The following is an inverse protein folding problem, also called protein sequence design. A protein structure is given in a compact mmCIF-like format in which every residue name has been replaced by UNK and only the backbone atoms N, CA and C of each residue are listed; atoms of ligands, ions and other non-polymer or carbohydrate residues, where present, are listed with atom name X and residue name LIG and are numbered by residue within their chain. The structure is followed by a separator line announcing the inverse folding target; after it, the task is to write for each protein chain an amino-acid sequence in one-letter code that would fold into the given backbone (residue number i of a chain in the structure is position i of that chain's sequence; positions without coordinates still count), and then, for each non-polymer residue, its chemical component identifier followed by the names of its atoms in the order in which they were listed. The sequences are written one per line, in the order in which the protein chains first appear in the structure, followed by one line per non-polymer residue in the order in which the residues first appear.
data_IF_474809711518
#
_entry.id   IF_474809711518
#
_cell.length_a   1.000
_cell.length_b   1.000
_cell.length_c   1.000
_cell.angle_alpha   90.00
_cell.angle_beta   90.00
_cell.angle_gamma   90.00
#
_symmetry.space_group_name_H-M   'P 1'
#
loop_
_entity.id
_entity.type
_entity.pdbx_description
1 polymer ?
#
# COMPACT_ATOMS: atom_id res chain seq x y z
N UNK A 1 -67.57 1.79 -73.42
CA UNK A 1 -67.02 0.96 -72.38
C UNK A 1 -65.62 1.19 -72.82
N UNK A 2 -65.16 1.30 -71.39
CA UNK A 2 -63.41 1.64 -71.43
C UNK A 2 -63.35 2.06 -70.13
N UNK A 3 -62.83 0.73 -69.24
CA UNK A 3 -62.48 1.10 -67.92
C UNK A 3 -60.85 1.05 -67.55
N UNK A 4 -60.70 2.80 -67.32
CA UNK A 4 -59.37 2.67 -66.83
C UNK A 4 -58.94 2.60 -64.92
N UNK A 5 -58.70 1.05 -65.03
CA UNK A 5 -58.34 0.77 -63.54
C UNK A 5 -56.81 1.62 -62.99
N UNK A 6 -56.63 2.43 -62.21
CA UNK A 6 -55.54 3.32 -61.91
C UNK A 6 -55.19 2.62 -60.31
N UNK A 7 -53.83 1.78 -60.77
CA UNK A 7 -53.25 1.01 -59.55
C UNK A 7 -52.90 2.10 -58.64
N UNK A 8 -53.39 1.99 -57.64
CA UNK A 8 -52.53 2.90 -56.35
C UNK A 8 -51.23 1.61 -55.80
N UNK A 9 -50.25 2.05 -56.38
CA UNK A 9 -48.80 1.34 -55.47
C UNK A 9 -48.70 1.36 -54.25
N UNK A 10 -49.11 0.79 -53.07
CA UNK A 10 -48.64 0.78 -52.05
C UNK A 10 -47.03 1.17 -50.98
N UNK A 11 -46.60 2.07 -51.48
CA UNK A 11 -45.06 1.95 -50.73
C UNK A 11 -45.13 1.65 -49.18
N UNK A 12 -44.76 0.39 -49.33
CA UNK A 12 -44.81 -0.03 -47.78
C UNK A 12 -43.37 0.50 -47.20
N UNK A 13 -43.25 1.61 -46.34
CA UNK A 13 -42.38 2.36 -45.64
C UNK A 13 -41.62 0.93 -44.44
N UNK A 14 -40.33 0.92 -44.85
CA UNK A 14 -39.93 -0.45 -43.75
C UNK A 14 -39.35 0.23 -42.83
N UNK A 15 -39.71 0.24 -41.69
CA UNK A 15 -39.23 0.96 -40.20
C UNK A 15 -37.57 0.99 -40.36
N UNK A 16 -37.00 2.17 -40.35
CA UNK A 16 -35.73 1.91 -39.94
C UNK A 16 -35.53 1.68 -38.39
N UNK A 17 -34.58 0.65 -38.46
CA UNK A 17 -34.11 -0.38 -37.58
C UNK A 17 -33.12 0.86 -36.81
N UNK A 18 -33.73 1.26 -35.49
CA UNK A 18 -32.60 1.70 -34.59
C UNK A 18 -31.91 0.68 -33.90
N UNK A 19 -30.63 0.94 -34.43
CA UNK A 19 -29.91 -0.10 -33.84
C UNK A 19 -29.59 0.81 -32.70
N UNK A 20 -29.73 -0.26 -31.03
CA UNK A 20 -29.55 0.52 -30.50
C UNK A 20 -28.15 0.39 -29.78
N UNK A 21 -27.39 1.28 -29.87
CA UNK A 21 -26.02 1.54 -29.05
C UNK A 21 -25.89 0.11 -28.86
N UNK A 22 -25.11 -1.30 -29.06
CA UNK A 22 -24.40 -1.86 -28.83
C UNK A 22 -23.50 -1.20 -27.60
N UNK A 23 -24.14 -1.61 -26.40
CA UNK A 23 -23.20 -1.47 -24.81
C UNK A 23 -21.81 -2.15 -25.12
N UNK A 24 -20.89 -1.57 -25.54
CA UNK A 24 -19.72 -2.51 -25.53
C UNK A 24 -19.60 -2.45 -24.23
N UNK A 25 -19.31 -3.61 -24.00
CA UNK A 25 -19.15 -4.23 -22.73
C UNK A 25 -17.69 -3.87 -22.23
N UNK A 26 -17.08 -2.61 -21.44
CA UNK A 26 -15.92 -2.55 -21.59
C UNK A 26 -15.31 -3.76 -20.74
N UNK A 27 -14.24 -4.84 -21.04
CA UNK A 27 -14.06 -5.27 -20.84
C UNK A 27 -13.06 -4.40 -19.72
N UNK A 28 -13.15 -4.29 -18.94
CA UNK A 28 -11.44 -3.55 -17.79
C UNK A 28 -11.12 -2.45 -18.85
N UNK A 29 -11.32 -1.12 -18.09
CA UNK A 29 -10.11 -0.21 -17.98
C UNK A 29 -8.83 -0.86 -17.44
N UNK A 30 -7.67 -1.07 -18.24
CA UNK A 30 -6.04 -1.81 -17.80
C UNK A 30 -6.48 -1.11 -16.10
N UNK A 31 -6.30 -2.33 -15.79
CA UNK A 31 -5.73 -1.97 -14.13
C UNK A 31 -4.55 -1.93 -14.11
N UNK A 32 -4.38 -0.93 -13.69
CA UNK A 32 -3.25 0.09 -13.45
C UNK A 32 -2.54 -1.30 -12.29
N UNK A 33 -1.62 -1.89 -13.21
CA UNK A 33 -0.34 -3.08 -12.27
C UNK A 33 0.65 -2.06 -11.21
N UNK A 34 -0.13 -0.98 -10.85
CA UNK A 34 0.66 -0.13 -9.93
C UNK A 34 -0.40 0.31 -8.59
N UNK A 35 0.32 0.52 -7.23
CA UNK A 35 -0.24 1.11 -6.38
C UNK A 35 0.23 2.31 -6.29
N UNK A 36 -0.72 3.50 -5.83
CA UNK A 36 -0.53 4.56 -5.31
C UNK A 36 -0.24 4.60 -3.62
N UNK A 37 1.42 5.02 -3.68
CA UNK A 37 1.89 4.85 -2.03
C UNK A 37 1.44 5.87 -1.54
N UNK A 38 1.14 6.81 -0.55
CA UNK A 38 1.57 7.47 0.58
C UNK A 38 2.23 6.88 1.79
N UNK A 39 3.01 7.22 1.75
CA UNK A 39 3.87 7.12 3.12
C UNK A 39 4.39 8.94 4.12
N UNK A 40 3.45 8.65 5.35
CA UNK A 40 3.88 9.71 5.69
C UNK A 40 4.40 9.66 7.29
N UNK A 41 4.64 10.63 7.76
CA UNK A 41 5.01 10.92 9.18
C UNK A 41 4.81 12.43 9.99
N UNK A 42 4.53 12.30 10.78
CA UNK A 42 4.07 13.73 11.16
C UNK A 42 4.54 14.70 11.03
N UNK A 43 5.85 14.87 10.71
CA UNK A 43 6.96 15.89 10.58
C UNK A 43 7.19 16.00 9.01
N UNK A 44 6.76 14.68 8.35
CA UNK A 44 7.50 15.13 6.45
C UNK A 44 7.00 13.71 5.93
N UNK A 45 6.23 13.80 4.93
CA UNK A 45 6.03 13.39 3.96
C UNK A 45 6.88 12.41 3.15
N UNK A 46 7.28 11.18 3.01
CA UNK A 46 8.29 10.46 2.40
C UNK A 46 8.00 10.08 0.96
N UNK A 47 6.81 9.64 1.24
CA UNK A 47 5.95 9.44 0.10
C UNK A 47 4.76 10.07 -0.53
N UNK A 48 4.71 10.86 -1.53
CA UNK A 48 3.35 11.74 -2.10
C UNK A 48 2.72 11.00 -2.95
N UNK A 49 1.69 10.15 -2.97
CA UNK A 49 1.19 9.33 -4.15
C UNK A 49 2.07 8.96 -5.41
N UNK A 50 3.19 8.11 -5.20
CA UNK A 50 4.20 7.48 -6.04
C UNK A 50 3.92 5.93 -6.59
N UNK A 51 3.76 6.11 -7.90
CA UNK A 51 3.28 4.85 -8.10
C UNK A 51 4.29 3.91 -7.81
N UNK A 52 4.48 2.71 -6.96
CA UNK A 52 5.20 1.70 -6.57
C UNK A 52 4.17 0.43 -7.31
N UNK A 53 5.08 -0.56 -7.54
CA UNK A 53 4.67 -2.03 -8.10
C UNK A 53 4.22 -3.06 -6.77
N UNK A 54 4.63 -2.90 -6.14
CA UNK A 54 4.88 -3.54 -4.60
C UNK A 54 4.94 -3.21 -3.55
N UNK A 55 4.66 -2.86 -2.49
CA UNK A 55 5.36 -2.97 -1.27
C UNK A 55 5.15 -3.56 -0.20
N UNK A 56 6.54 -4.18 0.44
CA UNK A 56 6.45 -4.96 1.60
C UNK A 56 6.29 -4.26 2.61
N UNK A 57 5.49 -4.88 3.66
CA UNK A 57 5.29 -4.27 5.31
C UNK A 57 5.09 -5.58 6.20
N UNK A 58 5.94 -4.76 7.61
CA UNK A 58 5.49 -5.67 8.90
C UNK A 58 4.16 -5.42 9.27
N UNK A 59 3.35 -6.45 8.96
CA UNK A 59 2.18 -5.55 9.75
C UNK A 59 2.12 -7.15 11.48
N UNK A 60 1.49 -6.56 11.79
CA UNK A 60 1.01 -7.19 13.52
C UNK A 60 1.01 -8.92 13.22
N UNK A 61 0.08 -8.93 11.73
CA UNK A 61 -0.10 -10.10 11.58
C UNK A 61 0.60 -11.10 10.99
N UNK A 62 1.95 -10.08 10.56
CA UNK A 62 3.42 -11.28 9.62
C UNK A 62 3.26 -10.24 8.78
N UNK A 63 4.56 -10.69 8.15
CA UNK A 63 5.01 -9.88 6.92
C UNK A 63 4.34 -10.13 5.69
N UNK A 64 3.81 -8.90 5.14
CA UNK A 64 2.68 -8.92 3.74
C UNK A 64 3.23 -8.33 2.64
N UNK A 65 2.86 -8.31 1.36
CA UNK A 65 3.43 -7.71 0.14
C UNK A 65 2.00 -7.03 -0.18
N UNK A 66 1.83 -5.89 -0.51
CA UNK A 66 0.99 -5.06 -1.00
C UNK A 66 0.76 -4.76 -2.58
N UNK A 67 -0.01 -5.65 -3.53
CA UNK A 67 0.41 -5.26 -5.04
C UNK A 67 -0.96 -4.54 -5.52
N UNK A 68 -1.12 -3.79 -6.75
CA UNK A 68 -2.25 -3.88 -6.86
C UNK A 68 -3.55 -4.14 -7.16
N UNK A 69 -4.68 -3.82 -6.53
CA UNK A 69 -5.75 -4.29 -6.73
C UNK A 69 -5.55 -5.10 -5.26
N UNK A 70 -4.84 -5.21 -4.27
CA UNK A 70 -4.99 -5.51 -2.74
C UNK A 70 -6.29 -5.25 -2.20
N UNK A 71 -7.08 -6.21 -1.34
CA UNK A 71 -7.94 -6.74 -0.47
C UNK A 71 -7.90 -5.05 0.03
N UNK A 72 -9.28 -4.36 0.48
CA UNK A 72 -8.41 -2.90 1.45
C UNK A 72 -8.70 -3.62 2.70
N UNK A 73 -7.93 -3.18 3.50
CA UNK A 73 -7.70 -3.88 5.20
C UNK A 73 -6.88 -2.60 5.50
N UNK A 74 -7.12 -2.62 7.04
CA UNK A 74 -6.01 -1.83 7.83
C UNK A 74 -5.40 -2.87 9.03
N UNK A 75 -4.12 -2.37 8.45
CA UNK A 75 -3.15 -3.44 9.48
C UNK A 75 -2.34 -2.40 10.25
N UNK A 76 -2.15 -2.81 11.89
CA UNK A 76 -0.99 -2.01 12.72
C UNK A 76 0.21 -2.52 12.07
N UNK A 77 1.26 -1.73 12.14
CA UNK A 77 2.72 -2.14 11.72
C UNK A 77 3.51 -2.49 13.07
N UNK A 78 4.41 -3.59 13.14
CA UNK A 78 5.41 -3.51 13.89
C UNK A 78 6.19 -2.57 13.37
N UNK A 79 7.48 -2.52 14.09
CA UNK A 79 8.54 -2.12 13.70
C UNK A 79 9.88 -2.47 13.31
N UNK A 80 10.02 -1.91 12.11
CA UNK A 80 10.45 -3.15 10.95
C UNK A 80 11.01 -2.02 9.53
N UNK A 81 11.20 -3.32 8.55
CA UNK A 81 11.87 -3.12 7.24
C UNK A 81 10.60 -2.91 6.34
N UNK A 82 10.30 -2.08 6.04
CA UNK A 82 9.25 -1.31 4.75
C UNK A 82 9.80 -1.22 3.50
N UNK A 83 9.70 -2.14 2.46
CA UNK A 83 10.60 -2.25 1.07
C UNK A 83 9.30 -1.37 -0.04
N UNK A 84 9.60 -0.42 -0.61
CA UNK A 84 8.98 -0.25 -1.66
C UNK A 84 9.27 -0.55 -2.91
N UNK A 85 8.78 -1.37 -4.20
CA UNK A 85 9.38 -1.82 -5.33
C UNK A 85 8.73 -0.58 -6.36
N UNK A 86 9.90 0.34 -6.91
CA UNK A 86 9.29 1.22 -8.06
C UNK A 86 9.45 0.52 -9.44
N UNK A 87 8.89 1.40 -10.59
CA UNK A 87 9.30 0.87 -11.91
C UNK A 87 10.33 0.88 -12.68
N UNK A 88 10.72 -0.31 -13.04
CA UNK A 88 12.59 -0.59 -13.25
C UNK A 88 13.20 -1.32 -12.16
N UNK A 89 12.63 -1.63 -10.79
CA UNK A 89 13.31 -2.99 -10.45
C UNK A 89 14.27 -2.19 -8.98
N UNK A 90 14.18 -0.66 -8.91
CA UNK A 90 14.31 -0.47 -7.47
C UNK A 90 13.79 -0.61 -6.44
N UNK A 91 14.25 -1.26 -5.49
CA UNK A 91 13.95 -1.17 -4.33
C UNK A 91 14.25 -0.05 -3.15
N UNK A 92 13.60 0.46 -2.61
CA UNK A 92 13.86 1.49 -1.47
C UNK A 92 13.64 1.19 -0.23
N UNK A 93 14.29 0.99 0.67
CA UNK A 93 13.97 0.41 1.97
C UNK A 93 14.48 1.13 3.14
N UNK A 94 13.09 1.42 3.89
CA UNK A 94 12.87 1.85 4.94
C UNK A 94 12.63 1.75 6.17
N UNK A 95 13.66 1.81 7.25
CA UNK A 95 13.12 1.38 8.79
C UNK A 95 12.37 2.24 9.58
N UNK A 96 10.66 1.63 9.89
CA UNK A 96 9.84 2.12 10.74
C UNK A 96 9.72 1.91 11.97
N UNK A 97 9.43 3.11 12.66
CA UNK A 97 9.47 2.88 14.05
C UNK A 97 7.96 1.89 14.62
N UNK A 98 7.13 1.73 13.59
CA UNK A 98 5.19 1.20 13.65
C UNK A 98 4.51 1.87 13.45
N UNK A 99 3.44 1.80 13.28
CA UNK A 99 2.49 2.68 13.07
C UNK A 99 0.97 1.85 12.27
N UNK A 100 0.32 2.36 10.84
CA UNK A 100 -0.70 1.71 10.43
C UNK A 100 -0.36 1.80 9.11
N UNK A 101 -1.12 0.68 8.00
CA UNK A 101 -1.11 0.80 7.27
C UNK A 101 -2.60 0.36 6.20
N UNK A 102 -2.83 1.90 5.83
CA UNK A 102 -4.63 1.53 5.29
C UNK A 102 -4.29 1.20 3.48
N UNK A 103 -5.03 0.33 3.18
CA UNK A 103 -5.78 -0.45 1.44
C UNK A 103 -6.84 -0.07 1.37
N UNK A 104 -6.64 0.98 0.35
CA UNK A 104 -8.03 1.57 -0.07
C UNK A 104 -8.88 0.71 -1.52
N UNK A 105 -10.18 0.79 -1.70
CA UNK A 105 -10.40 0.02 -2.40
C UNK A 105 -10.18 0.67 -4.03
N UNK A 106 -9.36 1.73 -4.15
CA UNK A 106 -8.97 2.16 -5.01
C UNK A 106 -7.42 1.76 -5.34
N UNK A 107 -6.72 1.00 -5.34
CA UNK A 107 -5.30 0.83 -5.17
C UNK A 107 -4.40 2.05 -4.56
N UNK A 108 -4.88 2.62 -3.84
CA UNK A 108 -4.09 3.53 -2.51
C UNK A 108 -3.85 2.43 -1.18
N UNK A 109 -2.45 2.68 -0.89
CA UNK A 109 -1.78 2.28 0.11
C UNK A 109 -1.31 3.80 0.60
N UNK A 110 -1.77 3.72 2.37
CA UNK A 110 -1.39 4.85 2.47
C UNK A 110 -0.68 4.09 4.25
N UNK A 111 0.45 4.47 3.97
CA UNK A 111 1.36 4.34 5.63
C UNK A 111 1.82 5.44 6.35
N UNK A 112 1.00 5.26 7.43
CA UNK A 112 1.09 5.95 8.50
C UNK A 112 2.55 5.70 9.51
N UNK A 113 3.38 6.10 9.98
CA UNK A 113 4.32 5.82 10.81
C UNK A 113 4.90 7.17 11.83
N UNK A 114 5.31 6.85 13.24
CA UNK A 114 5.65 8.27 13.93
C UNK A 114 7.14 8.59 13.24
N UNK A 115 8.14 7.51 13.08
CA UNK A 115 9.45 7.61 12.69
C UNK A 115 9.75 7.10 11.21
N UNK A 116 11.04 7.31 10.87
CA UNK A 116 11.28 6.32 9.54
C UNK A 116 12.34 7.21 8.59
N UNK A 117 13.37 6.02 8.09
CA UNK A 117 14.58 6.54 8.04
C UNK A 117 14.88 5.34 7.41
N UNK A 118 16.11 6.22 5.82
CA UNK A 118 16.47 5.18 5.55
C UNK A 118 17.89 3.86 6.11
N UNK A 119 18.02 3.12 5.74
CA UNK A 119 19.04 2.04 5.99
C UNK A 119 20.25 2.38 6.82
N UNK A 120 20.54 3.31 5.96
CA UNK A 120 22.36 3.81 5.54
C UNK A 120 22.07 4.84 6.46
N UNK A 121 21.32 5.83 7.18
CA UNK A 121 21.55 6.76 8.24
C UNK A 121 21.93 5.72 9.62
N UNK A 122 21.40 4.52 9.74
CA UNK A 122 21.58 3.58 11.08
C UNK A 122 23.31 2.83 11.63
N UNK A 123 23.79 3.24 12.52
CA UNK A 123 24.74 2.72 13.10
C UNK A 123 24.70 1.41 13.65
N UNK A 124 25.30 0.08 13.30
CA UNK A 124 25.09 -0.88 13.60
C UNK A 124 25.71 -1.21 15.28
N UNK A 125 27.00 -0.30 15.48
CA UNK A 125 27.54 -0.18 16.25
C UNK A 125 27.25 0.30 17.75
N UNK A 126 25.97 1.48 17.41
CA UNK A 126 25.13 2.37 18.34
C UNK A 126 24.33 1.15 18.47
N UNK A 127 23.21 0.86 17.44
CA UNK A 127 22.44 -0.21 18.04
C UNK A 127 22.55 -1.51 18.71
N UNK A 128 23.74 -2.18 18.80
CA UNK A 128 24.28 -2.74 19.91
C UNK A 128 24.50 -2.52 21.21
N UNK A 129 25.05 -1.15 21.67
CA UNK A 129 25.04 -0.22 22.65
C UNK A 129 24.12 -0.52 23.04
N UNK A 130 23.04 0.53 22.36
CA UNK A 130 21.37 0.63 22.86
C UNK A 130 20.86 -0.44 23.52
N UNK A 131 20.89 -1.52 22.37
CA UNK A 131 20.64 -2.88 23.06
C UNK A 131 21.21 -3.35 24.45
N UNK A 132 22.09 -3.37 24.42
CA UNK A 132 22.96 -3.57 25.92
C UNK A 132 22.61 -3.24 27.17
N UNK A 133 22.41 -1.66 26.99
CA UNK A 133 21.86 -0.93 27.81
C UNK A 133 20.52 -1.01 28.47
N UNK A 134 19.16 -1.05 27.39
CA UNK A 134 17.94 -1.35 27.58
C UNK A 134 18.11 -3.18 28.46
N UNK A 135 18.71 -3.84 28.02
CA UNK A 135 18.64 -4.95 28.37
C UNK A 135 19.11 -5.13 29.84
N UNK A 136 20.05 -4.17 29.99
CA UNK A 136 20.42 -4.03 31.83
C UNK A 136 19.17 -3.40 32.60
N UNK A 137 18.15 -2.18 31.98
CA UNK A 137 17.43 -1.58 32.97
C UNK A 137 16.29 -3.23 32.74
N UNK A 138 15.83 -3.76 31.18
CA UNK A 138 14.90 -4.71 31.40
C UNK A 138 15.02 -5.88 32.58
N UNK A 139 16.47 -5.86 32.67
CA UNK A 139 16.15 -6.84 33.88
C UNK A 139 16.63 -6.25 34.96
N UNK A 140 16.92 -5.13 35.50
CA UNK A 140 16.64 -4.30 36.57
C UNK A 140 15.56 -4.67 37.28
N UNK A 141 15.86 -4.12 38.95
CA UNK A 141 14.50 -3.44 39.98
C UNK A 141 14.02 -2.61 39.91
N UNK A 142 13.58 -1.90 38.76
CA UNK A 142 13.33 -1.03 38.38
C UNK A 142 11.19 -0.81 38.44
N UNK A 143 11.14 0.30 38.73
CA UNK A 143 9.56 -0.04 38.72
C UNK A 143 8.78 -0.66 37.53
N UNK A 144 8.20 -1.20 37.61
CA UNK A 144 7.07 -1.92 36.09
C UNK A 144 7.20 -0.99 35.28
N UNK A 145 6.69 0.48 35.00
CA UNK A 145 6.93 1.14 34.04
C UNK A 145 8.32 1.32 33.42
N UNK A 146 9.36 1.81 33.98
CA UNK A 146 10.53 1.53 33.68
C UNK A 146 10.65 0.16 32.46
N UNK A 147 10.31 -0.96 33.57
CA UNK A 147 10.91 -2.19 32.95
C UNK A 147 9.99 -2.61 31.37
N UNK A 148 8.47 -2.07 31.38
CA UNK A 148 8.08 -1.84 30.01
C UNK A 148 8.71 -1.56 29.26
N UNK A 149 8.99 0.22 28.96
CA UNK A 149 9.38 0.95 28.46
C UNK A 149 10.58 0.41 28.15
N UNK A 150 11.56 -0.35 28.73
CA UNK A 150 12.68 -1.31 28.26
C UNK A 150 12.87 -2.48 27.28
N UNK A 151 11.45 -2.84 27.68
CA UNK A 151 11.13 -3.86 26.81
C UNK A 151 10.45 -3.55 25.49
N UNK A 152 10.05 -2.42 25.32
CA UNK A 152 9.32 -2.15 23.74
C UNK A 152 10.52 -1.83 23.27
N UNK A 153 11.78 -0.66 24.18
CA UNK A 153 12.85 -0.33 23.17
C UNK A 153 13.54 -1.45 22.78
N UNK A 154 13.67 -2.79 23.60
CA UNK A 154 15.12 -3.72 23.29
C UNK A 154 13.95 -4.63 22.00
N UNK A 155 12.47 -4.45 21.74
CA UNK A 155 11.56 -5.16 20.28
C UNK A 155 12.02 -4.77 19.36
N UNK A 156 11.86 -2.91 19.48
CA UNK A 156 12.31 -2.09 18.29
C UNK A 156 13.71 -2.49 18.22
N UNK A 157 14.99 -2.17 19.30
CA UNK A 157 16.19 -2.16 18.35
C UNK A 157 16.50 -3.98 18.13
N UNK A 158 16.01 -4.69 18.67
CA UNK A 158 15.79 -6.19 18.09
C UNK A 158 15.64 -6.31 16.62
N UNK A 159 14.77 -5.35 16.23
CA UNK A 159 14.02 -5.79 14.91
C UNK A 159 14.79 -4.53 13.98
N UNK A 160 15.48 -3.75 14.49
CA UNK A 160 16.43 -2.81 13.89
C UNK A 160 17.85 -3.33 13.58
N UNK A 161 18.55 -4.28 14.59
CA UNK A 161 19.26 -5.50 14.29
C UNK A 161 19.38 -6.63 13.44
N UNK A 162 17.92 -6.98 13.65
CA UNK A 162 17.63 -8.02 12.32
C UNK A 162 17.75 -7.73 10.98
N UNK A 163 17.59 -6.51 10.59
CA UNK A 163 17.51 -5.71 9.23
C UNK A 163 18.89 -4.96 9.02
N UNK A 164 20.01 -4.79 10.03
CA UNK A 164 21.00 -4.17 9.68
C UNK A 164 22.30 -4.86 9.65
N UNK A 165 22.16 -6.74 9.25
CA UNK A 165 22.82 -7.88 8.98
C UNK A 165 23.61 -7.29 7.63
#
# INVERSE_FOLDING_TARGET
MNSFRVARAALRARPSAIRAPLQRRGYAEAVSDKIKLSLTLPHQAIFKSSDAVQVNIPAESGDMGVLANHVPSIEQLKPGLVEVIEEGGSSKQFFLSGGFAVVQPNSLLSINAVEGFPLEDFSADNVRAQISEAQKVANGNGSEQDIAEAKIELEVLESLQAVLK
#
